data_IF_126529766801
#
_entry.id   IF_126529766801
#
_cell.length_a   1.000
_cell.length_b   1.000
_cell.length_c   1.000
_cell.angle_alpha   90.00
_cell.angle_beta   90.00
_cell.angle_gamma   90.00
#
_symmetry.space_group_name_H-M   'P 1'
#
loop_
_entity.id
_entity.type
_entity.pdbx_description
1 polymer ?
#
# COMPACT_ATOMS: atom_id res chain seq x y z
N UNK A 1 27.65 -4.21 -11.38
CA UNK A 1 27.33 -5.67 -10.64
C UNK A 1 25.79 -5.14 -10.94
N UNK A 2 25.07 -6.29 -10.88
CA UNK A 2 23.36 -6.24 -11.12
C UNK A 2 23.07 -6.33 -9.62
N UNK A 3 22.27 -5.24 -9.91
CA UNK A 3 21.44 -4.75 -8.38
C UNK A 3 20.58 -6.20 -7.98
N UNK A 4 20.74 -6.71 -6.62
CA UNK A 4 20.19 -7.42 -5.91
C UNK A 4 18.83 -6.59 -4.79
N UNK A 5 17.78 -7.51 -4.64
CA UNK A 5 16.71 -7.02 -3.71
C UNK A 5 17.28 -7.32 -2.58
N UNK A 6 17.18 -6.65 -1.20
CA UNK A 6 17.46 -6.84 0.05
C UNK A 6 16.49 -8.46 0.72
N UNK A 7 15.40 -8.51 0.06
CA UNK A 7 14.44 -9.52 0.39
C UNK A 7 14.91 -10.90 -0.01
N UNK A 8 15.54 -10.76 -1.55
CA UNK A 8 16.36 -12.02 -1.84
C UNK A 8 17.46 -12.58 -0.97
N UNK A 9 18.30 -11.82 -0.39
CA UNK A 9 19.68 -11.66 0.60
C UNK A 9 18.87 -12.28 1.90
N UNK A 10 17.72 -12.25 2.50
CA UNK A 10 17.12 -12.63 3.52
C UNK A 10 16.53 -13.97 3.17
N UNK A 11 16.14 -14.89 1.61
CA UNK A 11 15.71 -15.53 1.49
C UNK A 11 16.37 -16.68 1.31
N UNK A 12 17.37 -16.12 0.81
CA UNK A 12 18.76 -17.16 0.32
C UNK A 12 19.40 -16.61 0.65
N UNK A 13 20.67 -16.34 1.74
CA UNK A 13 21.52 -16.07 1.96
C UNK A 13 22.09 -15.98 1.38
N UNK A 14 23.40 -15.54 0.49
CA UNK A 14 24.90 -15.70 -0.09
C UNK A 14 25.94 -15.95 0.92
N UNK A 15 26.74 -16.69 0.12
CA UNK A 15 28.02 -17.75 1.46
C UNK A 15 28.84 -16.05 1.33
N UNK A 16 29.23 -16.33 2.69
CA UNK A 16 30.41 -15.29 3.40
C UNK A 16 31.20 -15.19 2.73
N UNK A 17 31.50 -13.26 2.24
CA UNK A 17 32.62 -12.92 1.56
C UNK A 17 32.12 -12.30 -0.26
N UNK A 18 30.43 -12.93 -0.11
CA UNK A 18 29.84 -12.63 -1.61
C UNK A 18 29.99 -10.62 -1.59
N UNK A 19 30.23 -10.87 -2.93
CA UNK A 19 29.93 -9.42 -3.79
C UNK A 19 28.64 -9.06 -4.04
N UNK A 20 27.86 -8.34 -3.27
CA UNK A 20 26.50 -7.77 -3.71
C UNK A 20 26.68 -5.74 -4.07
N UNK A 21 25.41 -6.00 -4.78
CA UNK A 21 25.15 -4.33 -5.55
C UNK A 21 23.45 -4.11 -4.58
N UNK A 22 23.16 -3.66 -3.61
CA UNK A 22 22.07 -3.05 -3.08
C UNK A 22 21.81 -1.47 -3.41
N UNK A 23 20.41 -0.82 -3.74
CA UNK A 23 19.72 0.41 -3.90
C UNK A 23 18.92 0.38 -2.65
N UNK A 24 18.34 1.73 -1.73
CA UNK A 24 17.73 1.89 -1.44
C UNK A 24 17.61 3.35 -0.22
N UNK A 25 16.72 3.54 0.42
CA UNK A 25 16.58 4.32 1.29
C UNK A 25 17.05 4.40 2.93
N UNK A 26 17.57 5.39 3.14
CA UNK A 26 18.53 5.25 4.47
C UNK A 26 16.92 5.36 6.00
N UNK A 27 17.07 4.68 6.62
CA UNK A 27 16.58 4.73 7.60
C UNK A 27 17.18 5.03 8.57
N UNK A 28 17.99 5.05 8.54
CA UNK A 28 19.18 5.62 9.95
C UNK A 28 20.57 5.65 8.64
N UNK A 29 20.95 7.08 9.19
CA UNK A 29 22.55 6.81 9.27
C UNK A 29 23.27 7.23 10.58
N UNK A 30 24.30 6.49 10.76
CA UNK A 30 25.12 6.84 12.20
C UNK A 30 26.05 6.60 11.85
N UNK A 31 27.27 8.14 12.09
CA UNK A 31 28.44 8.06 11.85
C UNK A 31 29.32 7.94 13.43
N UNK A 32 30.46 7.00 14.06
CA UNK A 32 31.40 6.67 14.67
C UNK A 32 32.76 7.71 14.28
N UNK A 33 32.85 8.18 13.75
CA UNK A 33 34.10 9.11 13.39
C UNK A 33 34.94 8.30 12.57
N UNK A 34 35.42 7.26 12.36
CA UNK A 34 35.70 6.16 11.48
C UNK A 34 34.64 5.14 10.71
N UNK A 35 33.98 4.37 11.39
CA UNK A 35 33.26 3.82 10.82
C UNK A 35 32.16 4.05 11.19
N UNK A 36 30.84 4.00 10.14
CA UNK A 36 29.70 4.27 10.02
C UNK A 36 28.59 2.95 9.28
N UNK A 37 27.54 3.78 9.81
CA UNK A 37 26.16 2.72 9.40
C UNK A 37 25.12 2.81 8.69
N UNK A 38 24.70 2.48 7.95
CA UNK A 38 23.37 2.82 7.13
C UNK A 38 22.13 1.24 7.18
N UNK A 39 21.16 2.11 8.02
CA UNK A 39 20.01 0.92 7.38
C UNK A 39 19.48 1.54 6.74
N UNK A 40 19.40 0.46 5.49
CA UNK A 40 18.96 0.73 4.19
C UNK A 40 17.77 -0.29 4.41
N UNK A 41 17.02 0.04 3.34
CA UNK A 41 15.45 -0.35 2.86
C UNK A 41 15.39 -0.44 1.49
N UNK A 42 15.09 -0.82 0.81
CA UNK A 42 14.89 -0.81 -0.81
C UNK A 42 13.30 -1.26 -1.01
N UNK A 43 12.47 -1.57 -0.24
CA UNK A 43 11.03 -1.51 -0.15
C UNK A 43 10.72 -3.11 -0.02
N UNK A 44 11.61 -3.97 -0.79
CA UNK A 44 11.71 -5.49 -0.94
C UNK A 44 10.92 -6.53 0.16
N UNK A 45 10.85 -5.82 1.00
CA UNK A 45 10.96 -6.49 2.25
C UNK A 45 10.51 -5.15 3.87
N UNK A 46 9.92 -5.98 4.76
CA UNK A 46 10.08 -5.42 5.93
C UNK A 46 11.34 -4.90 6.80
N UNK A 47 12.32 -6.01 6.52
CA UNK A 47 13.63 -5.84 7.35
C UNK A 47 14.63 -5.06 6.50
N UNK A 48 15.17 -3.84 7.02
CA UNK A 48 16.72 -3.48 6.17
C UNK A 48 17.99 -3.46 6.61
N UNK A 49 18.65 -3.82 5.51
CA UNK A 49 19.86 -4.33 5.62
C UNK A 49 21.08 -3.07 6.60
N UNK A 50 21.92 -3.84 7.41
CA UNK A 50 22.79 -2.95 7.46
C UNK A 50 23.77 -2.69 6.93
N UNK A 51 24.37 -1.74 6.69
CA UNK A 51 25.66 -1.10 5.70
C UNK A 51 26.36 -0.85 6.73
N UNK A 52 27.78 -1.22 6.51
CA UNK A 52 28.85 -0.66 7.07
C UNK A 52 29.90 0.36 6.49
N UNK A 53 30.32 1.44 6.34
CA UNK A 53 31.22 2.03 5.96
C UNK A 53 32.67 2.54 6.37
N UNK A 54 33.77 2.50 6.13
CA UNK A 54 34.61 2.75 6.58
C UNK A 54 35.31 3.69 6.16
N UNK A 55 36.17 5.22 7.25
CA UNK A 55 36.69 6.44 6.62
C UNK A 55 38.01 6.13 5.69
N UNK A 56 38.60 4.85 5.96
CA UNK A 56 40.19 4.58 5.54
C UNK A 56 39.64 4.29 4.20
N UNK A 57 38.49 3.70 3.62
CA UNK A 57 37.96 2.69 2.22
C UNK A 57 36.95 3.75 1.99
N UNK A 58 36.52 4.63 1.83
CA UNK A 58 35.42 5.00 1.42
C UNK A 58 35.90 7.01 1.58
N UNK A 59 35.90 7.10 -0.06
CA UNK A 59 36.79 8.44 -0.28
C UNK A 59 35.46 9.55 0.06
N UNK A 60 34.40 9.19 0.03
CA UNK A 60 33.32 10.13 0.04
C UNK A 60 33.03 10.18 1.24
N UNK A 61 33.20 9.60 2.89
CA UNK A 61 33.04 8.67 3.84
C UNK A 61 31.71 10.27 4.47
N UNK A 62 32.90 11.14 4.69
CA UNK A 62 31.98 12.35 4.78
C UNK A 62 30.87 13.10 4.34
N UNK A 63 30.67 12.76 3.34
CA UNK A 63 29.49 13.08 2.69
C UNK A 63 28.61 12.00 2.87
N UNK A 64 28.28 10.62 2.71
CA UNK A 64 27.98 9.91 3.26
C UNK A 64 27.50 9.92 5.00
N UNK A 65 28.50 10.15 5.61
CA UNK A 65 27.87 10.12 6.98
C UNK A 65 26.81 11.28 7.84
N UNK A 66 27.04 12.71 6.52
CA UNK A 66 26.29 13.68 6.79
C UNK A 66 25.06 13.07 6.13
N UNK A 67 24.88 12.52 5.65
CA UNK A 67 23.81 12.26 4.72
C UNK A 67 22.18 12.47 5.62
N UNK A 68 20.93 12.77 5.17
CA UNK A 68 19.69 12.14 6.15
C UNK A 68 19.26 11.29 6.20
N UNK A 69 17.73 10.91 6.51
CA UNK A 69 16.92 10.47 6.48
C UNK A 69 16.32 10.22 5.44
N UNK A 70 16.15 9.35 4.92
CA UNK A 70 15.75 8.79 3.31
C UNK A 70 16.45 9.57 2.24
N UNK A 71 17.53 9.95 2.68
CA UNK A 71 18.35 9.43 1.21
C UNK A 71 18.71 8.19 0.35
N UNK A 72 19.05 8.27 -0.52
CA UNK A 72 18.92 7.15 -1.43
C UNK A 72 19.90 6.93 -2.04
N UNK A 73 20.64 5.61 -2.15
CA UNK A 73 21.72 5.05 -1.80
C UNK A 73 22.04 4.15 -3.05
N UNK A 74 23.00 3.69 -3.74
CA UNK A 74 23.80 2.28 -4.46
C UNK A 74 24.88 2.17 -3.34
N UNK A 75 24.65 0.65 -3.30
CA UNK A 75 25.98 0.26 -2.26
C UNK A 75 26.37 -0.99 -3.31
N UNK A 76 28.21 -1.01 -3.52
CA UNK A 76 28.41 -2.11 -3.48
C UNK A 76 29.71 -2.43 -2.54
N UNK A 77 29.38 -3.52 -2.07
CA UNK A 77 30.30 -4.30 -0.99
C UNK A 77 30.25 -6.12 -0.70
N UNK A 78 30.55 -6.01 0.05
CA UNK A 78 31.00 -7.16 0.55
C UNK A 78 29.81 -8.14 2.05
N UNK A 79 28.94 -8.95 1.35
CA UNK A 79 28.08 -9.77 2.71
C UNK A 79 29.29 -10.05 3.68
N UNK A 80 29.06 -9.81 4.66
CA UNK A 80 29.70 -10.56 5.95
C UNK A 80 28.25 -10.96 7.00
N UNK A 81 28.45 -12.67 7.39
CA UNK A 81 27.73 -13.02 8.20
C UNK A 81 28.43 -12.80 9.94
N UNK A 82 26.83 -12.27 10.27
CA UNK A 82 26.97 -12.06 11.57
C UNK A 82 26.21 -12.78 12.99
N UNK A 83 26.40 -14.14 12.55
CA UNK A 83 25.59 -15.18 13.27
C UNK A 83 25.60 -14.74 14.64
N UNK A 84 26.47 -14.25 15.53
CA UNK A 84 25.95 -13.53 16.97
C UNK A 84 25.40 -11.84 16.92
N UNK A 85 25.29 -11.51 16.14
CA UNK A 85 24.23 -10.35 16.17
C UNK A 85 22.67 -10.32 15.95
N UNK A 86 22.07 -9.18 15.81
CA UNK A 86 20.47 -9.40 15.80
C UNK A 86 20.18 -9.17 14.30
N UNK A 87 21.32 -9.17 13.32
CA UNK A 87 20.78 -9.42 11.99
C UNK A 87 21.85 -10.21 11.08
N UNK A 88 21.27 -11.31 10.32
CA UNK A 88 21.85 -12.73 10.00
C UNK A 88 23.09 -11.83 9.09
N UNK A 89 23.46 -11.02 9.07
CA UNK A 89 24.65 -10.67 7.83
C UNK A 89 24.84 -9.47 7.89
N UNK A 90 25.52 -7.98 7.70
CA UNK A 90 25.99 -6.95 7.02
C UNK A 90 26.60 -6.76 5.93
N UNK A 91 26.36 -5.89 5.07
CA UNK A 91 27.31 -5.54 4.20
C UNK A 91 28.26 -4.36 3.97
N UNK A 92 29.71 -4.87 4.05
CA UNK A 92 30.76 -4.17 4.12
C UNK A 92 31.07 -2.95 3.20
N UNK A 93 30.73 -2.08 2.67
CA UNK A 93 30.70 -1.16 1.61
C UNK A 93 32.07 -0.74 1.39
N UNK A 94 32.39 -1.36 0.01
CA UNK A 94 33.44 -1.00 -0.90
C UNK A 94 32.85 0.51 -1.10
N UNK A 95 32.08 0.53 -2.06
CA UNK A 95 31.25 2.13 -3.05
C UNK A 95 29.96 2.23 -2.11
N UNK A 96 29.97 3.53 -2.01
CA UNK A 96 28.32 4.16 -1.84
C UNK A 96 28.15 5.31 -2.46
N UNK A 97 27.36 5.72 -3.41
CA UNK A 97 26.57 6.03 -4.05
C UNK A 97 25.67 6.79 -3.58
N UNK A 98 25.91 8.40 -3.55
CA UNK A 98 24.40 9.12 -3.28
C UNK A 98 23.78 9.12 -4.65
N UNK A 99 22.24 8.83 -4.60
CA UNK A 99 21.41 8.87 -5.73
C UNK A 99 20.53 10.13 -5.75
N UNK A 100 20.33 10.52 -4.36
CA UNK A 100 19.64 11.54 -3.94
C UNK A 100 19.75 11.71 -2.78
N UNK A 101 19.55 13.08 -2.24
CA UNK A 101 19.93 13.68 -0.72
C UNK A 101 18.13 13.96 -0.57
N UNK A 102 18.19 14.17 1.22
CA UNK A 102 17.19 14.29 1.49
C UNK A 102 17.16 15.36 2.67
N UNK A 103 16.61 16.29 2.86
CA UNK A 103 16.34 17.45 3.34
C UNK A 103 16.45 17.55 4.61
N UNK A 104 16.80 18.28 5.63
CA UNK A 104 16.47 18.34 7.17
C UNK A 104 14.87 18.94 7.11
N UNK A 105 14.23 19.41 6.14
CA UNK A 105 13.26 19.89 6.47
C UNK A 105 12.02 19.14 5.94
N UNK A 106 12.50 17.40 5.63
CA UNK A 106 11.66 16.40 5.47
C UNK A 106 10.83 16.16 6.44
N UNK A 107 9.26 15.80 6.31
CA UNK A 107 8.60 15.59 7.81
C UNK A 107 8.71 14.52 8.44
N UNK A 108 9.22 13.33 7.90
CA UNK A 108 9.30 12.13 8.75
C UNK A 108 10.75 12.21 9.31
N UNK A 109 11.07 12.63 10.52
CA UNK A 109 11.93 12.41 11.28
C UNK A 109 12.20 11.77 12.34
N UNK A 110 13.59 11.17 12.84
CA UNK A 110 13.32 10.55 13.70
C UNK A 110 12.57 10.32 15.16
N UNK A 111 11.62 11.44 15.47
CA UNK A 111 10.99 11.65 16.50
C UNK A 111 9.60 10.75 16.77
N UNK A 112 8.72 10.01 17.42
CA UNK A 112 7.79 9.25 17.39
C UNK A 112 6.84 10.41 16.80
N UNK A 113 5.93 10.06 15.80
CA UNK A 113 5.25 10.88 15.38
C UNK A 113 3.73 10.20 15.67
N UNK A 114 2.87 10.83 16.17
CA UNK A 114 1.26 9.96 16.25
C UNK A 114 0.49 9.88 15.22
N UNK A 115 0.16 9.24 15.30
CA UNK A 115 -1.09 8.46 14.08
C UNK A 115 -1.93 9.50 13.06
N UNK A 116 -2.42 10.48 14.06
CA UNK A 116 -3.56 11.86 13.44
C UNK A 116 -2.90 12.12 12.43
N UNK A 117 -1.01 12.60 12.81
CA UNK A 117 -0.05 13.60 12.09
C UNK A 117 0.33 12.80 11.53
N UNK A 118 0.37 11.54 11.10
CA UNK A 118 0.99 10.23 9.78
C UNK A 118 -0.19 10.48 9.11
N UNK A 119 -1.46 10.33 9.73
CA UNK A 119 -2.92 10.53 8.31
C UNK A 119 -2.83 11.58 7.57
N UNK A 120 -2.49 13.05 8.08
CA UNK A 120 -2.34 14.18 7.05
C UNK A 120 -1.01 14.19 5.61
N UNK A 121 -0.22 13.16 6.33
CA UNK A 121 0.95 13.14 5.37
C UNK A 121 0.68 11.79 4.68
N UNK A 122 -0.46 11.46 3.54
CA UNK A 122 -0.99 10.85 3.26
C UNK A 122 0.30 9.86 2.55
N UNK A 123 1.15 10.87 1.84
CA UNK A 123 1.78 10.41 0.48
C UNK A 123 3.52 9.93 1.07
N UNK A 124 3.56 9.97 2.23
CA UNK A 124 4.82 9.83 2.98
C UNK A 124 4.34 8.53 4.19
N UNK A 125 3.26 8.55 4.32
CA UNK A 125 2.89 7.65 6.05
C UNK A 125 3.43 6.47 5.66
N UNK A 126 3.36 5.72 4.40
CA UNK A 126 4.12 4.53 3.70
C UNK A 126 5.26 3.82 3.81
N UNK A 127 6.21 5.08 4.06
CA UNK A 127 7.48 5.27 4.23
C UNK A 127 7.89 5.04 5.68
N UNK A 128 6.61 5.09 6.95
CA UNK A 128 6.90 4.67 8.53
C UNK A 128 7.17 3.14 8.32
N UNK A 129 7.39 2.67 9.59
CA UNK A 129 7.10 1.21 10.19
C UNK A 129 5.52 1.15 10.23
N UNK A 130 4.91 1.41 10.81
CA UNK A 130 3.75 1.04 11.17
C UNK A 130 2.50 1.15 9.85
N UNK A 131 2.75 2.08 9.24
CA UNK A 131 1.92 2.06 7.93
C UNK A 131 2.76 0.80 6.94
N UNK A 132 3.97 0.93 6.68
CA UNK A 132 4.14 -0.30 6.11
C UNK A 132 4.22 -1.38 6.23
N UNK A 133 3.97 -2.05 7.65
CA UNK A 133 3.25 -3.37 7.96
C UNK A 133 1.90 -3.47 7.56
N UNK A 134 1.02 -2.20 8.28
CA UNK A 134 0.01 -2.31 7.95
C UNK A 134 -0.18 -2.35 6.34
N UNK A 135 -0.31 -1.88 5.04
CA UNK A 135 -0.09 -1.56 4.02
C UNK A 135 -0.02 -3.08 3.34
N UNK A 136 1.24 -3.63 4.06
CA UNK A 136 2.02 -4.93 3.69
C UNK A 136 1.07 -5.92 3.84
N UNK A 137 0.66 -6.27 5.71
CA UNK A 137 -0.68 -7.04 6.01
C UNK A 137 -2.24 -7.33 4.77
N UNK A 138 -2.59 -6.04 4.77
CA UNK A 138 -3.53 -5.15 4.23
C UNK A 138 -3.56 -6.83 2.81
N UNK A 139 -2.39 -6.18 1.88
CA UNK A 139 -1.88 -6.54 0.18
C UNK A 139 -2.08 -8.33 0.49
N UNK A 140 -0.95 -8.76 1.56
CA UNK A 140 -1.15 -10.15 1.74
C UNK A 140 -2.70 -10.75 2.07
N UNK A 141 -3.79 -10.45 2.99
CA UNK A 141 -5.20 -10.41 3.16
C UNK A 141 -6.20 -10.48 2.26
N UNK A 142 -5.49 -9.59 1.16
CA UNK A 142 -6.27 -9.92 -0.03
C UNK A 142 -6.50 -10.66 -0.66
N UNK A 143 -4.73 -10.84 -1.17
CA UNK A 143 -4.67 -12.26 -1.42
C UNK A 143 -5.26 -13.68 -1.24
N UNK A 144 -4.95 -13.65 -0.21
CA UNK A 144 -5.01 -14.87 0.66
C UNK A 144 -6.55 -14.93 0.41
N UNK A 145 -7.62 -13.97 0.59
CA UNK A 145 -9.19 -13.74 0.68
C UNK A 145 -9.04 -14.59 -1.39
N UNK A 146 -8.52 -14.20 -2.23
CA UNK A 146 -8.65 -14.50 -3.80
C UNK A 146 -8.27 -15.73 -4.05
N UNK A 147 -7.41 -16.17 -2.98
CA UNK A 147 -6.92 -17.54 -3.09
C UNK A 147 -8.23 -18.60 -2.12
N UNK A 148 -8.77 -18.09 -1.29
CA UNK A 148 -9.51 -19.00 -0.38
C UNK A 148 -10.62 -19.60 -1.44
N UNK A 149 -11.44 -18.38 -1.74
CA UNK A 149 -12.31 -17.94 -2.88
C UNK A 149 -12.10 -18.70 -4.21
N UNK A 150 -11.46 -18.48 -5.03
CA UNK A 150 -10.56 -19.82 -6.08
C UNK A 150 -10.41 -21.01 -5.71
N UNK A 151 -9.82 -21.47 -4.88
CA UNK A 151 -9.74 -22.73 -4.24
C UNK A 151 -11.01 -23.34 -3.89
N UNK A 152 -11.66 -23.15 -3.63
CA UNK A 152 -13.19 -22.92 -3.08
C UNK A 152 -14.45 -22.91 -4.69
N UNK A 153 -13.68 -22.53 -6.31
CA UNK A 153 -14.59 -23.11 -6.65
C UNK A 153 -15.32 -21.47 -6.83
N UNK A 154 -15.11 -20.33 -6.56
CA UNK A 154 -15.92 -19.25 -6.82
C UNK A 154 -14.91 -18.38 -7.98
N UNK A 155 -15.85 -17.83 -8.69
CA UNK A 155 -15.35 -17.23 -9.97
C UNK A 155 -15.35 -15.52 -9.38
N UNK A 156 -14.68 -14.94 -9.21
CA UNK A 156 -14.11 -13.73 -9.12
C UNK A 156 -14.99 -12.80 -9.89
N UNK A 157 -15.98 -11.86 -9.79
CA UNK A 157 -16.34 -10.97 -10.54
C UNK A 157 -16.45 -9.54 -10.28
N UNK A 158 -16.23 -8.34 -11.26
CA UNK A 158 -16.25 -7.29 -11.12
C UNK A 158 -17.14 -6.38 -11.14
N UNK A 159 -17.76 -5.87 -10.37
CA UNK A 159 -19.05 -5.15 -10.36
C UNK A 159 -18.65 -3.75 -10.81
N UNK A 160 -19.57 -2.74 -11.06
CA UNK A 160 -19.56 -1.70 -11.85
C UNK A 160 -19.62 -1.00 -10.31
N UNK A 161 -19.11 0.19 -10.10
CA UNK A 161 -18.70 1.14 -9.12
C UNK A 161 -19.52 2.28 -9.09
N UNK A 162 -20.20 2.33 -10.27
CA UNK A 162 -20.99 3.33 -10.99
C UNK A 162 -22.34 2.73 -10.81
N UNK A 163 -23.78 2.94 -10.58
CA UNK A 163 -24.68 2.67 -10.26
C UNK A 163 -25.94 3.68 -10.47
N UNK A 164 -27.25 2.68 -11.09
CA UNK A 164 -28.25 3.66 -10.98
C UNK A 164 -28.86 3.21 -9.90
N UNK A 165 -29.11 2.12 -9.04
CA UNK A 165 -29.24 0.99 -8.50
C UNK A 165 -29.29 1.68 -6.90
N UNK A 166 -29.62 1.43 -6.23
CA UNK A 166 -29.73 1.13 -4.99
C UNK A 166 -29.48 0.32 -3.86
N UNK A 167 -28.88 -0.75 -3.43
CA UNK A 167 -29.22 -2.09 -3.05
C UNK A 167 -29.99 -2.09 -2.02
N UNK A 168 -31.11 -2.76 -2.09
CA UNK A 168 -31.43 -2.80 -0.39
C UNK A 168 -32.14 -1.65 0.20
N UNK A 169 -32.28 -0.58 -0.44
CA UNK A 169 -32.43 0.50 0.22
C UNK A 169 -31.46 0.72 1.63
N UNK A 170 -30.37 0.50 1.39
CA UNK A 170 -29.23 0.39 2.82
C UNK A 170 -28.68 1.47 2.66
N UNK A 171 -28.98 2.95 2.43
CA UNK A 171 -28.46 3.74 2.39
C UNK A 171 -28.29 5.34 2.11
N UNK A 172 -27.97 6.22 2.33
CA UNK A 172 -27.13 7.34 1.79
C UNK A 172 -26.14 7.27 0.88
N UNK A 173 -26.52 7.42 -0.92
CA UNK A 173 -25.59 7.08 -1.54
C UNK A 173 -24.57 8.57 -2.20
N UNK A 174 -23.38 8.51 -1.89
CA UNK A 174 -22.76 9.60 -3.06
C UNK A 174 -22.97 9.64 -4.02
N UNK A 175 -23.86 10.76 -4.76
CA UNK A 175 -24.03 11.17 -6.20
C UNK A 175 -22.77 11.44 -6.66
N UNK A 176 -22.60 10.93 -8.25
CA UNK A 176 -21.57 11.24 -9.50
C UNK A 176 -22.45 12.22 -10.23
N UNK A 177 -22.03 13.69 -10.34
CA UNK A 177 -22.25 14.06 -11.85
C UNK A 177 -21.06 15.19 -12.10
N UNK A 178 -21.41 15.22 -13.26
CA UNK A 178 -19.98 16.15 -14.02
C UNK A 178 -20.87 17.52 -14.44
N UNK A 179 -22.17 17.83 -13.89
CA UNK A 179 -22.60 19.35 -13.51
C UNK A 179 -21.62 20.12 -12.82
N UNK A 180 -22.23 21.62 -13.46
CA UNK A 180 -21.51 22.79 -12.47
C UNK A 180 -22.69 22.78 -11.17
N UNK A 181 -22.24 22.32 -10.24
CA UNK A 181 -22.79 22.88 -9.28
C UNK A 181 -22.96 23.91 -8.43
N UNK A 182 -22.39 25.32 -9.39
CA UNK A 182 -22.56 26.56 -9.39
C UNK A 182 -23.94 26.96 -10.00
N UNK A 183 -23.95 26.57 -11.02
CA UNK A 183 -25.16 26.64 -12.05
C UNK A 183 -25.63 25.34 -12.93
N UNK A 184 -26.79 24.80 -11.75
CA UNK A 184 -26.89 23.35 -12.10
C UNK A 184 -28.07 23.56 -13.62
N UNK A 185 -28.63 22.82 -13.94
CA UNK A 185 -29.11 23.01 -15.24
C UNK A 185 -30.85 22.39 -14.56
N UNK A 186 -31.62 23.16 -14.86
CA UNK A 186 -33.03 22.55 -13.98
C UNK A 186 -34.22 22.45 -15.50
N UNK A 187 -34.98 20.90 -14.94
CA UNK A 187 -36.31 21.27 -15.84
C UNK A 187 -37.25 22.20 -15.59
N UNK A 188 -38.43 22.06 -16.35
CA UNK A 188 -39.51 23.27 -16.29
C UNK A 188 -40.31 22.84 -14.44
N UNK A 189 -40.19 21.68 -14.26
CA UNK A 189 -40.59 21.64 -12.99
C UNK A 189 -39.53 22.34 -11.89
N UNK A 190 -38.45 22.69 -11.96
CA UNK A 190 -37.42 22.96 -11.07
C UNK A 190 -36.38 22.14 -10.70
N UNK A 191 -36.43 21.01 -10.94
CA UNK A 191 -35.26 19.61 -10.63
C UNK A 191 -34.28 19.77 -11.47
N UNK A 192 -33.24 18.79 -10.88
CA UNK A 192 -31.92 19.17 -11.76
C UNK A 192 -32.37 18.01 -13.04
N UNK A 193 -31.61 18.81 -14.32
CA UNK A 193 -31.72 18.44 -15.67
C UNK A 193 -30.62 17.49 -15.74
N UNK A 194 -30.72 16.36 -15.56
CA UNK A 194 -29.77 14.99 -15.95
C UNK A 194 -29.41 15.00 -17.06
N UNK A 195 -30.57 15.06 -18.26
CA UNK A 195 -29.93 14.85 -19.49
C UNK A 195 -28.91 15.12 -19.62
N UNK A 196 -28.50 16.62 -19.26
CA UNK A 196 -27.35 17.41 -19.79
C UNK A 196 -25.94 16.80 -19.05
N UNK A 197 -26.40 15.57 -17.61
CA UNK A 197 -25.04 14.82 -17.17
C UNK A 197 -24.47 14.33 -18.34
N UNK A 198 -23.44 13.69 -17.53
CA UNK A 198 -22.42 12.65 -18.20
C UNK A 198 -23.48 11.21 -18.54
N UNK A 199 -23.99 10.61 -17.55
CA UNK A 199 -25.21 9.73 -18.01
C UNK A 199 -26.25 9.76 -18.20
N UNK A 200 -26.75 11.20 -18.31
CA UNK A 200 -27.99 11.38 -19.08
C UNK A 200 -29.30 11.03 -17.79
N UNK A 201 -28.96 10.71 -16.46
CA UNK A 201 -30.00 10.40 -15.62
C UNK A 201 -28.76 10.03 -14.08
N UNK A 202 -29.73 10.07 -12.87
CA UNK A 202 -28.83 10.11 -11.57
C UNK A 202 -28.19 8.75 -11.60
N UNK A 203 -26.73 8.61 -11.49
CA UNK A 203 -25.59 7.74 -10.81
C UNK A 203 -25.01 8.11 -9.34
N UNK A 204 -24.71 6.91 -8.81
CA UNK A 204 -24.24 6.76 -7.31
C UNK A 204 -23.06 6.16 -7.71
N UNK A 205 -22.77 6.29 -6.25
CA UNK A 205 -21.17 5.30 -5.97
C UNK A 205 -22.35 4.18 -5.28
N UNK A 206 -21.66 2.90 -5.80
CA UNK A 206 -22.63 1.77 -5.34
C UNK A 206 -22.12 1.58 -3.93
N UNK A 207 -23.11 1.25 -2.89
CA UNK A 207 -23.06 0.54 -1.43
C UNK A 207 -22.77 -0.49 -1.33
N UNK A 208 -22.85 -1.71 -2.34
CA UNK A 208 -22.42 -3.09 -2.33
C UNK A 208 -22.15 -3.43 -4.10
N UNK A 209 -21.66 -4.47 -4.44
CA UNK A 209 -21.49 -5.12 -6.00
C UNK A 209 -22.53 -6.28 -5.69
N UNK A 210 -23.45 -6.80 -4.28
CA UNK A 210 -24.54 -7.53 -4.64
C UNK A 210 -25.60 -7.69 -5.76
N UNK A 211 -26.01 -6.97 -6.24
CA UNK A 211 -27.13 -6.85 -6.96
C UNK A 211 -26.42 -7.15 -8.39
N UNK A 212 -25.51 -6.99 -8.90
CA UNK A 212 -24.51 -7.30 -10.06
C UNK A 212 -23.96 -9.06 -10.02
N UNK A 213 -23.74 -9.24 -8.84
CA UNK A 213 -22.98 -10.55 -8.13
C UNK A 213 -24.12 -11.41 -8.60
N UNK A 214 -25.38 -10.96 -7.79
CA UNK A 214 -26.38 -12.15 -8.33
C UNK A 214 -26.82 -12.57 -9.24
N UNK A 215 -26.98 -11.09 -10.21
CA UNK A 215 -26.90 -11.33 -11.85
C UNK A 215 -25.96 -12.50 -12.60
N UNK A 216 -24.71 -12.12 -12.42
CA UNK A 216 -23.37 -13.41 -12.62
C UNK A 216 -23.28 -14.50 -11.81
N UNK A 217 -24.15 -15.16 -10.79
CA UNK A 217 -24.47 -16.20 -10.23
C UNK A 217 -25.07 -17.10 -10.49
N UNK A 218 -26.46 -16.30 -11.20
CA UNK A 218 -27.69 -17.36 -11.89
C UNK A 218 -26.75 -17.83 -13.37
N UNK A 219 -25.53 -17.23 -13.74
CA UNK A 219 -25.17 -17.57 -14.71
C UNK A 219 -23.49 -18.76 -14.45
N UNK A 220 -23.01 -18.35 -13.38
CA UNK A 220 -21.62 -18.73 -12.72
C UNK A 220 -21.74 -19.36 -11.79
N UNK A 221 -22.94 -19.78 -11.19
CA UNK A 221 -23.31 -20.62 -9.76
C UNK A 221 -22.43 -20.34 -8.72
N UNK A 222 -21.22 -20.16 -8.71
CA UNK A 222 -20.58 -19.93 -7.38
C UNK A 222 -19.91 -18.13 -7.87
N UNK A 223 -20.26 -17.43 -7.14
CA UNK A 223 -19.66 -15.90 -7.49
C UNK A 223 -18.64 -15.24 -6.12
N UNK A 224 -17.92 -14.37 -6.35
CA UNK A 224 -17.65 -13.43 -5.01
C UNK A 224 -17.27 -12.43 -5.62
N UNK A 225 -17.42 -10.94 -5.30
CA UNK A 225 -16.71 -9.72 -5.20
C UNK A 225 -15.90 -9.51 -4.23
N UNK A 226 -14.56 -8.80 -4.29
CA UNK A 226 -14.08 -7.82 -3.51
C UNK A 226 -13.42 -7.19 -3.91
N UNK A 227 -14.42 -5.44 -3.57
CA UNK A 227 -13.92 -4.43 -4.14
C UNK A 227 -14.73 -3.13 -3.56
N UNK A 228 -14.00 -1.89 -3.79
CA UNK A 228 -15.07 -0.84 -2.70
C UNK A 228 -16.29 -0.55 -3.07
N UNK A 229 -16.63 -0.20 -2.14
CA UNK A 229 -18.04 0.42 -1.68
C UNK A 229 -18.34 1.79 -0.69
N UNK A 230 -19.13 2.14 -0.93
CA UNK A 230 -19.47 3.85 -0.53
C UNK A 230 -20.58 4.07 0.41
N UNK A 231 -20.13 4.77 1.81
CA UNK A 231 -21.90 4.78 2.26
C UNK A 231 -21.97 6.11 3.09
N UNK A 232 -22.83 7.12 2.22
CA UNK A 232 -22.52 8.51 2.98
C UNK A 232 -23.38 8.79 4.07
N UNK A 233 -23.43 7.85 4.88
CA UNK A 233 -24.14 7.65 6.28
C UNK A 233 -23.65 8.86 7.52
N UNK A 234 -24.17 9.33 7.78
CA UNK A 234 -23.48 10.43 9.00
C UNK A 234 -23.01 10.25 10.38
N UNK A 235 -22.79 8.58 10.05
CA UNK A 235 -21.90 8.00 11.11
C UNK A 235 -20.39 8.44 11.64
N UNK A 236 -20.34 9.32 12.65
CA UNK A 236 -19.20 10.09 13.04
C UNK A 236 -17.91 8.99 14.33
N UNK A 237 -18.19 7.93 13.95
CA UNK A 237 -16.78 6.94 14.96
C UNK A 237 -15.86 6.30 14.17
N UNK A 238 -15.17 5.64 15.12
CA UNK A 238 -14.02 4.91 14.24
C UNK A 238 -14.16 3.79 13.75
N UNK A 239 -15.45 3.37 13.94
CA UNK A 239 -15.37 2.17 13.01
C UNK A 239 -16.08 2.09 11.72
N UNK A 240 -16.75 3.57 11.36
CA UNK A 240 -17.34 3.76 9.91
C UNK A 240 -16.88 4.24 8.85
N UNK A 241 -16.20 3.83 8.10
CA UNK A 241 -15.69 4.41 6.88
C UNK A 241 -16.84 4.64 5.59
N UNK A 242 -16.41 5.97 5.00
CA UNK A 242 -17.16 6.43 3.63
C UNK A 242 -16.79 5.54 2.43
N UNK A 243 -15.62 4.87 2.77
CA UNK A 243 -14.69 4.22 1.53
C UNK A 243 -14.57 2.38 1.93
N UNK A 244 -14.94 1.51 1.59
CA UNK A 244 -14.43 0.40 2.37
C UNK A 244 -14.12 -0.67 1.35
N UNK A 245 -13.68 -1.79 1.54
CA UNK A 245 -13.42 -3.04 0.58
C UNK A 245 -14.75 -4.15 1.53
N UNK A 246 -15.73 -4.52 0.59
CA UNK A 246 -16.76 -5.56 0.93
C UNK A 246 -16.13 -6.91 0.11
N UNK A 247 -16.05 -8.25 0.95
CA UNK A 247 -16.36 -9.76 0.10
C UNK A 247 -17.38 -10.04 0.14
N UNK A 248 -18.09 -10.22 -1.05
CA UNK A 248 -19.72 -10.93 -1.58
C UNK A 248 -19.47 -12.02 -1.86
N UNK A 249 -19.52 -12.89 -1.36
CA UNK A 249 -20.24 -14.37 -1.69
C UNK A 249 -21.41 -14.32 -2.14
N UNK A 250 -22.03 -15.08 -3.40
CA UNK A 250 -23.22 -15.30 -3.66
C UNK A 250 -23.03 -16.89 -4.62
N UNK A 251 -23.98 -17.45 -4.18
CA UNK A 251 -23.78 -19.19 -4.45
C UNK A 251 -25.31 -19.33 -4.99
N UNK A 252 -25.50 -19.54 -6.33
CA UNK A 252 -26.84 -20.29 -6.63
C UNK A 252 -27.12 -22.09 -5.92
N UNK A 253 -28.60 -21.79 -5.91
CA UNK A 253 -28.87 -23.31 -5.31
C UNK A 253 -28.33 -23.73 -3.85
N UNK A 254 -28.25 -22.91 -3.26
CA UNK A 254 -27.20 -22.59 -1.87
C UNK A 254 -28.61 -22.46 -0.79
N UNK A 255 -28.96 -22.98 0.42
CA UNK A 255 -29.55 -22.35 1.69
C UNK A 255 -28.72 -22.06 2.39
N UNK A 256 -29.14 -21.81 3.56
CA UNK A 256 -28.48 -21.49 5.12
C UNK A 256 -27.46 -22.10 5.31
N UNK A 257 -27.76 -23.72 5.60
CA UNK A 257 -26.75 -24.60 5.76
C UNK A 257 -25.16 -24.84 4.48
N UNK A 258 -25.65 -25.02 3.62
CA UNK A 258 -24.65 -24.80 2.26
C UNK A 258 -23.79 -23.88 2.42
N UNK A 259 -24.66 -22.18 3.40
CA UNK A 259 -22.88 -21.37 2.56
C UNK A 259 -22.62 -21.02 4.32
N UNK A 260 -23.12 -22.03 5.52
CA UNK A 260 -22.68 -22.11 6.73
C UNK A 260 -21.10 -23.32 6.65
#
# INVERSE_FOLDING_TARGET
MERVEIASLYKATPADGTKVTVCGWAKTVRDSKKIGFISLADGSCYKPVQIVFQADKLENYAEVAKSGLYTSFEVTGTLVLTPNAKQPFEINADTVTVLGTCGSDYPLQKNKMGMDYLRTLTHLRPRTNTFNAAFRVRGQAAYALHEFFHKNGFTYVHTPIFTGSDCEGAGEMFQVTTLDLNDVPKTEDGKVDYSKDFFKRPVNLTVSGQLEAEAMAMALGKVYTFGPTFRAEKSYDTRHAAEFWMIEPEMAFADLTDDM
#
